data_IF_494120348133
#
_entry.id   IF_494120348133
#
_cell.length_a   1.000
_cell.length_b   1.000
_cell.length_c   1.000
_cell.angle_alpha   90.00
_cell.angle_beta   90.00
_cell.angle_gamma   90.00
#
_symmetry.space_group_name_H-M   'P 1'
#
loop_
_entity.id
_entity.type
_entity.pdbx_description
1 polymer ?
#
# COMPACT_ATOMS: atom_id res chain seq x y z
N UNK A 1 52.11 25.96 -21.32
CA UNK A 1 50.64 26.20 -21.14
C UNK A 1 49.91 26.23 -20.20
N UNK A 2 49.19 27.58 -20.29
CA UNK A 2 48.96 28.49 -19.43
C UNK A 2 47.11 27.71 -18.73
N UNK A 3 47.00 27.10 -18.24
CA UNK A 3 45.39 26.40 -17.33
C UNK A 3 44.48 27.86 -17.23
N UNK A 4 43.31 28.06 -18.05
CA UNK A 4 42.94 29.07 -17.43
C UNK A 4 41.40 28.35 -16.12
N UNK A 5 41.72 28.99 -15.49
CA UNK A 5 40.96 28.79 -14.40
C UNK A 5 39.51 29.23 -14.73
N UNK A 6 38.86 28.49 -15.17
CA UNK A 6 36.96 29.30 -15.32
C UNK A 6 36.20 28.84 -13.94
N UNK A 7 35.81 30.12 -13.45
CA UNK A 7 35.10 30.35 -12.13
C UNK A 7 34.08 29.59 -12.40
N UNK A 8 33.66 28.57 -11.72
CA UNK A 8 32.26 27.89 -11.43
C UNK A 8 31.19 28.82 -11.06
N UNK A 9 30.42 28.62 -11.80
CA UNK A 9 29.13 29.71 -11.95
C UNK A 9 28.63 29.96 -10.38
N UNK A 10 28.37 31.28 -9.69
CA UNK A 10 28.14 31.15 -8.13
C UNK A 10 26.96 29.81 -8.45
N UNK A 11 26.36 29.59 -6.76
CA UNK A 11 25.40 28.64 -6.79
C UNK A 11 23.96 29.71 -6.81
N UNK A 12 23.09 29.35 -7.77
CA UNK A 12 22.04 30.16 -7.56
C UNK A 12 21.15 29.95 -6.49
N UNK A 13 21.02 31.01 -5.67
CA UNK A 13 20.21 30.77 -4.62
C UNK A 13 18.92 30.73 -5.34
N UNK A 14 18.49 29.63 -5.07
CA UNK A 14 16.55 29.76 -5.47
C UNK A 14 16.75 30.02 -3.94
N UNK A 15 15.49 31.41 -4.85
CA UNK A 15 14.85 32.12 -3.75
C UNK A 15 13.63 31.68 -2.74
N UNK A 16 14.34 31.74 -1.64
CA UNK A 16 13.07 30.82 -0.95
C UNK A 16 11.84 31.68 -1.06
N UNK A 17 10.91 31.33 -1.01
CA UNK A 17 9.53 32.00 -1.53
C UNK A 17 9.41 32.67 -0.14
N UNK A 18 9.71 33.78 -0.20
CA UNK A 18 9.23 34.67 1.32
C UNK A 18 8.06 34.88 1.71
N UNK A 19 6.88 34.27 0.87
CA UNK A 19 5.24 34.33 1.24
C UNK A 19 5.01 33.01 1.32
N UNK A 20 5.66 32.03 2.07
CA UNK A 20 4.96 30.55 2.24
C UNK A 20 5.16 30.31 3.69
N UNK A 21 4.37 29.94 4.25
CA UNK A 21 4.23 29.23 5.92
C UNK A 21 4.71 27.88 5.36
N UNK A 22 5.48 27.18 5.91
CA UNK A 22 5.61 25.69 5.83
C UNK A 22 4.91 25.35 7.14
N UNK A 23 4.08 24.32 7.17
CA UNK A 23 4.17 23.11 8.66
C UNK A 23 3.93 21.86 8.07
N UNK A 24 4.51 20.79 9.01
CA UNK A 24 4.54 19.66 9.17
C UNK A 24 4.10 18.69 10.38
N UNK A 25 3.67 17.65 9.91
CA UNK A 25 2.35 17.01 11.03
C UNK A 25 2.88 16.05 11.38
N UNK A 26 3.27 15.63 12.51
CA UNK A 26 3.47 14.29 13.53
C UNK A 26 2.21 13.95 14.21
N UNK A 27 1.62 12.70 13.03
CA UNK A 27 0.16 12.49 14.16
C UNK A 27 0.06 11.11 14.70
N UNK A 28 0.36 11.05 16.12
CA UNK A 28 -0.22 10.37 16.96
C UNK A 28 -1.92 9.93 17.62
N UNK A 29 -2.14 9.26 18.51
CA UNK A 29 -3.47 8.41 18.80
C UNK A 29 -3.62 9.89 19.66
N UNK A 30 -2.86 10.49 20.89
CA UNK A 30 -3.29 11.44 21.96
C UNK A 30 -2.64 12.51 21.28
N UNK A 31 -1.92 12.93 20.42
CA UNK A 31 -1.28 14.65 20.16
C UNK A 31 -1.06 14.57 19.02
N UNK A 32 -1.01 15.84 18.55
CA UNK A 32 -0.72 16.05 16.92
C UNK A 32 0.15 16.97 17.52
N UNK A 33 1.57 16.78 16.70
CA UNK A 33 2.93 17.85 16.83
C UNK A 33 3.39 18.36 15.56
N UNK A 34 2.89 20.15 15.36
CA UNK A 34 3.19 20.82 14.75
C UNK A 34 3.90 21.85 14.24
N UNK A 35 5.15 21.02 13.60
CA UNK A 35 5.94 22.60 13.07
C UNK A 35 5.73 22.63 12.08
N UNK A 36 6.42 24.60 12.43
CA UNK A 36 6.27 25.59 11.21
C UNK A 36 7.41 25.98 11.44
N UNK A 37 7.39 26.88 9.74
CA UNK A 37 8.62 28.21 9.57
C UNK A 37 7.59 28.94 8.74
N UNK A 38 8.04 30.09 8.88
CA UNK A 38 7.16 31.03 8.99
C UNK A 38 8.37 32.13 7.64
N UNK A 39 7.36 32.82 6.88
CA UNK A 39 8.70 33.64 5.97
C UNK A 39 9.19 34.50 7.26
N UNK A 40 10.82 35.31 6.86
CA UNK A 40 11.03 35.86 7.91
C UNK A 40 11.69 35.46 8.98
N UNK A 41 11.80 34.18 9.32
CA UNK A 41 11.54 33.22 10.74
C UNK A 41 12.59 32.35 9.98
N UNK A 42 13.69 32.13 10.83
CA UNK A 42 15.31 31.53 10.82
C UNK A 42 15.07 29.97 11.76
N UNK A 43 13.86 30.66 12.72
CA UNK A 43 13.21 29.15 14.24
C UNK A 43 12.08 28.02 13.58
N UNK A 44 12.47 26.70 13.54
CA UNK A 44 11.12 26.37 13.45
C UNK A 44 10.73 26.20 14.76
N UNK A 45 9.30 26.80 15.42
CA UNK A 45 8.07 26.74 15.94
C UNK A 45 7.17 25.26 16.34
N UNK A 46 7.36 25.10 17.15
CA UNK A 46 6.78 24.08 17.28
C UNK A 46 5.26 23.79 18.39
N UNK A 47 4.23 23.59 18.27
CA UNK A 47 3.53 23.22 19.21
C UNK A 47 2.34 21.78 19.16
N UNK A 48 2.00 21.10 20.29
CA UNK A 48 1.48 20.11 19.98
C UNK A 48 -0.30 20.80 20.29
N UNK A 49 -1.35 19.50 19.72
CA UNK A 49 -2.79 19.97 19.82
C UNK A 49 -3.24 18.36 20.36
N UNK A 50 -4.56 18.35 20.39
CA UNK A 50 -5.38 17.41 21.15
C UNK A 50 -5.66 16.66 19.47
N UNK A 51 -5.22 14.98 19.25
CA UNK A 51 -5.39 14.21 18.53
C UNK A 51 -6.42 14.42 17.90
N UNK A 52 -7.00 14.58 16.83
CA UNK A 52 -8.12 14.69 16.08
C UNK A 52 -9.14 15.91 16.26
N UNK A 53 -8.32 16.99 16.48
CA UNK A 53 -8.96 18.17 16.70
C UNK A 53 -8.36 19.25 15.33
N UNK A 54 -9.25 18.75 14.66
CA UNK A 54 -8.80 19.63 13.59
C UNK A 54 -9.29 20.63 13.09
N UNK A 55 -10.23 21.60 14.18
CA UNK A 55 -10.78 22.67 13.94
C UNK A 55 -9.36 23.63 14.84
N UNK A 56 -8.67 23.07 15.82
CA UNK A 56 -7.57 23.32 16.59
C UNK A 56 -6.38 23.58 15.79
N UNK A 57 -6.20 22.60 14.69
CA UNK A 57 -5.36 22.74 13.67
C UNK A 57 -5.42 24.15 12.93
N UNK A 58 -7.06 24.19 11.86
CA UNK A 58 -7.01 25.10 11.27
C UNK A 58 -7.18 26.89 12.08
N UNK A 59 -7.20 26.28 13.08
CA UNK A 59 -7.60 27.98 14.34
C UNK A 59 -5.84 28.01 14.11
N UNK A 60 -4.94 27.39 14.29
CA UNK A 60 -3.74 27.43 14.91
C UNK A 60 -3.08 28.09 13.54
N UNK A 61 -3.32 27.28 12.18
CA UNK A 61 -2.56 27.45 10.96
C UNK A 61 -2.96 29.14 10.45
N UNK A 62 -4.08 29.71 10.81
CA UNK A 62 -4.78 30.55 10.86
C UNK A 62 -4.29 31.80 11.14
N UNK A 63 -3.93 31.71 12.44
CA UNK A 63 -3.39 32.89 13.73
C UNK A 63 -1.56 32.65 12.79
N UNK A 64 -1.37 31.77 12.80
CA UNK A 64 0.37 31.78 12.12
C UNK A 64 0.14 32.27 10.75
N UNK A 65 -0.50 32.41 9.93
CA UNK A 65 -0.64 32.94 8.72
C UNK A 65 -0.86 34.30 8.94
N UNK A 66 -1.96 34.74 9.33
CA UNK A 66 -1.87 36.27 9.57
C UNK A 66 -0.90 36.74 10.78
N UNK A 67 0.61 36.26 11.67
CA UNK A 67 1.03 37.05 12.43
C UNK A 67 2.00 37.16 10.79
N UNK A 68 1.97 35.98 10.17
CA UNK A 68 3.20 36.03 9.11
C UNK A 68 2.76 37.01 8.37
N UNK A 69 1.70 37.39 7.30
CA UNK A 69 1.17 38.58 6.80
C UNK A 69 1.39 39.46 7.10
N UNK A 70 1.18 40.15 8.43
CA UNK A 70 1.44 41.53 9.22
C UNK A 70 3.11 41.45 9.06
N UNK A 71 3.95 40.67 9.14
CA UNK A 71 5.35 40.97 9.15
C UNK A 71 5.91 41.03 7.90
N UNK A 72 5.49 40.33 6.56
CA UNK A 72 5.99 40.22 5.89
C UNK A 72 5.05 41.15 4.78
N UNK A 73 4.13 41.86 5.29
CA UNK A 73 3.49 42.51 4.40
C UNK A 73 2.62 42.25 3.17
N UNK A 74 2.18 40.89 2.61
CA UNK A 74 1.63 40.47 1.82
C UNK A 74 0.85 39.25 2.24
N UNK A 75 0.15 38.69 1.39
CA UNK A 75 -0.59 37.58 1.69
C UNK A 75 0.28 36.14 1.75
N UNK A 76 -0.01 35.28 2.43
CA UNK A 76 1.12 33.99 2.70
C UNK A 76 0.27 33.18 2.64
N UNK A 77 0.92 31.94 2.15
CA UNK A 77 0.91 30.30 1.45
C UNK A 77 1.04 29.55 2.52
N UNK A 78 0.00 28.89 2.94
CA UNK A 78 0.13 28.09 4.01
C UNK A 78 0.53 26.64 3.27
N UNK A 79 1.39 25.75 3.37
CA UNK A 79 1.83 24.34 2.62
C UNK A 79 2.19 23.12 4.04
N UNK A 80 1.18 22.42 4.13
CA UNK A 80 1.58 21.68 5.15
C UNK A 80 1.70 19.87 4.17
N UNK A 81 2.41 19.36 5.56
CA UNK A 81 3.38 17.99 5.09
C UNK A 81 2.79 17.07 6.02
N UNK A 82 2.40 16.19 5.43
CA UNK A 82 2.15 14.72 6.77
C UNK A 82 2.52 13.66 6.20
N UNK A 83 2.75 12.34 6.67
CA UNK A 83 2.84 11.40 6.36
C UNK A 83 1.94 10.71 6.09
N UNK A 84 1.95 9.65 4.94
CA UNK A 84 0.86 8.81 4.86
C UNK A 84 0.82 7.51 5.77
N UNK A 85 -0.16 7.58 6.96
CA UNK A 85 -0.35 6.41 7.60
C UNK A 85 -1.63 5.95 8.13
N UNK A 86 -2.06 5.46 9.37
CA UNK A 86 -3.22 4.76 9.77
C UNK A 86 -3.84 5.74 9.70
N UNK A 87 -4.05 7.07 10.16
CA UNK A 87 -4.75 8.58 10.13
C UNK A 87 -5.54 8.71 8.92
N UNK A 88 -5.36 7.84 7.78
CA UNK A 88 -5.99 8.05 6.84
C UNK A 88 -5.77 9.17 5.71
N UNK A 89 -6.86 10.12 5.19
CA UNK A 89 -6.55 11.03 4.02
C UNK A 89 -7.61 11.99 4.69
N UNK A 90 -8.70 11.79 5.78
CA UNK A 90 -9.51 12.93 6.17
C UNK A 90 -8.82 14.36 6.33
N UNK A 91 -7.42 14.35 7.27
CA UNK A 91 -7.02 15.35 7.51
C UNK A 91 -6.33 16.46 6.55
N UNK A 92 -5.93 15.36 5.34
CA UNK A 92 -5.42 16.44 3.97
C UNK A 92 -6.96 16.77 3.09
N UNK A 93 -7.84 16.35 3.34
CA UNK A 93 -9.09 17.03 2.75
C UNK A 93 -10.04 17.72 3.61
N UNK A 94 -9.45 17.70 4.87
CA UNK A 94 -9.94 19.06 6.05
C UNK A 94 -9.25 20.41 5.30
N UNK A 95 -7.62 19.92 5.27
CA UNK A 95 -6.36 21.18 5.01
C UNK A 95 -7.24 21.57 3.52
N UNK A 96 -7.69 20.92 2.46
CA UNK A 96 -7.68 21.18 1.23
C UNK A 96 -9.25 22.46 0.94
N UNK A 97 -10.15 21.41 1.63
CA UNK A 97 -11.61 22.38 1.74
C UNK A 97 -11.36 23.62 2.45
N UNK A 98 -10.24 23.64 2.98
CA UNK A 98 -10.03 25.05 3.83
C UNK A 98 -8.65 25.86 3.26
N UNK A 99 -8.38 25.65 1.88
CA UNK A 99 -8.16 26.56 1.20
C UNK A 99 -6.43 26.28 1.00
N UNK A 100 -6.02 25.28 2.30
CA UNK A 100 -4.62 25.08 2.36
C UNK A 100 -3.86 23.96 1.95
N UNK A 101 -2.60 24.40 1.13
CA UNK A 101 -2.47 22.79 0.45
C UNK A 101 -1.67 22.09 1.24
N UNK A 102 -2.01 20.87 0.92
CA UNK A 102 -1.91 19.67 2.12
C UNK A 102 -0.93 18.51 1.08
N UNK A 103 -0.07 18.26 1.34
CA UNK A 103 1.01 17.36 1.06
C UNK A 103 0.92 15.79 1.79
N UNK A 104 1.02 14.50 1.30
CA UNK A 104 0.89 13.38 1.75
C UNK A 104 1.97 13.00 1.58
N UNK A 105 2.96 12.08 1.69
CA UNK A 105 4.53 11.90 1.88
C UNK A 105 4.81 10.35 1.92
N UNK A 106 5.02 9.60 1.18
CA UNK A 106 5.25 7.88 1.85
C UNK A 106 6.90 8.23 2.62
N UNK A 107 6.28 7.65 4.02
CA UNK A 107 7.67 7.67 5.29
C UNK A 107 9.17 6.77 4.76
N UNK A 108 8.42 6.04 3.62
CA UNK A 108 9.33 5.13 3.16
C UNK A 108 10.39 5.60 2.36
N UNK A 109 9.92 6.78 2.06
CA UNK A 109 10.92 7.08 0.35
C UNK A 109 11.77 8.87 1.13
N UNK A 110 11.47 9.03 2.59
CA UNK A 110 12.39 10.03 3.24
C UNK A 110 13.69 9.61 3.29
N UNK A 111 14.31 10.25 3.08
CA UNK A 111 15.95 9.81 3.67
C UNK A 111 15.97 10.26 5.21
N UNK A 112 16.68 8.99 6.02
CA UNK A 112 16.93 9.47 7.25
C UNK A 112 18.41 9.16 7.75
N UNK A 113 18.96 10.01 8.40
CA UNK A 113 19.95 10.29 8.79
C UNK A 113 20.70 8.74 9.56
N UNK A 114 21.76 8.58 9.30
CA UNK A 114 22.03 7.08 9.20
C UNK A 114 22.84 7.51 10.83
N UNK A 115 22.83 8.54 11.40
CA UNK A 115 23.84 8.87 12.65
C UNK A 115 22.69 9.04 13.54
N UNK A 116 21.33 9.14 13.30
CA UNK A 116 20.03 9.41 14.21
C UNK A 116 19.17 8.08 14.01
N UNK A 117 19.66 6.90 13.51
CA UNK A 117 18.88 5.82 13.32
C UNK A 117 18.90 5.09 14.23
N UNK A 118 19.13 5.28 15.53
CA UNK A 118 18.76 4.88 16.97
C UNK A 118 17.75 5.78 17.76
N UNK A 119 17.67 7.54 17.48
CA UNK A 119 16.66 8.11 18.40
C UNK A 119 16.30 8.45 17.44
N UNK A 120 14.62 7.77 17.75
CA UNK A 120 13.54 8.28 17.37
C UNK A 120 12.55 9.10 18.76
N UNK A 121 12.30 10.07 17.95
CA UNK A 121 11.23 10.84 18.70
C UNK A 121 10.26 11.92 18.17
N UNK A 122 9.12 12.25 18.01
CA UNK A 122 8.13 12.78 17.85
C UNK A 122 8.63 14.15 17.05
N UNK A 123 9.50 14.44 17.89
CA UNK A 123 10.20 16.53 17.63
C UNK A 123 11.49 15.86 16.55
N UNK A 124 12.03 14.57 16.00
CA UNK A 124 13.28 14.83 15.60
C UNK A 124 12.41 14.53 14.07
N UNK A 125 11.69 13.40 14.07
CA UNK A 125 10.95 13.13 12.74
C UNK A 125 9.74 14.30 12.18
N UNK A 126 9.07 15.51 12.89
CA UNK A 126 8.92 16.66 12.37
C UNK A 126 9.71 17.40 11.66
N UNK A 127 10.82 17.46 12.60
CA UNK A 127 11.96 18.08 11.72
C UNK A 127 12.06 18.07 10.60
N UNK A 128 12.68 16.92 10.57
CA UNK A 128 12.78 15.57 9.16
C UNK A 128 11.83 16.09 8.03
N UNK A 129 10.77 16.00 8.50
CA UNK A 129 9.17 16.11 7.43
C UNK A 129 9.18 17.41 7.09
N UNK A 130 9.31 18.42 8.23
CA UNK A 130 9.35 19.73 8.01
C UNK A 130 10.88 20.36 6.63
N UNK A 131 11.85 19.80 7.00
CA UNK A 131 13.26 19.90 6.02
C UNK A 131 12.61 19.23 4.97
N UNK A 132 11.72 18.10 4.52
CA UNK A 132 11.41 17.49 3.08
C UNK A 132 10.72 18.18 2.50
N UNK A 133 9.83 18.82 3.34
CA UNK A 133 8.96 19.60 2.53
C UNK A 133 9.42 20.98 1.75
N UNK A 134 10.05 21.75 2.49
CA UNK A 134 11.17 22.95 1.88
C UNK A 134 11.73 22.58 1.28
N UNK A 135 12.58 21.84 1.43
CA UNK A 135 13.29 20.72 -0.50
C UNK A 135 12.62 20.52 -1.29
N UNK A 136 11.65 19.97 -1.27
CA UNK A 136 10.46 19.45 -1.93
C UNK A 136 9.96 20.75 -2.68
N UNK A 137 10.02 22.16 -1.86
CA UNK A 137 9.02 23.10 -2.37
C UNK A 137 10.21 23.94 -3.27
N UNK A 138 11.69 23.81 -2.91
CA UNK A 138 12.39 24.40 -3.35
C UNK A 138 13.08 23.83 -5.34
N UNK A 139 12.16 22.78 -5.52
CA UNK A 139 12.27 21.63 -6.68
C UNK A 139 13.29 20.83 -6.42
N UNK A 140 13.70 19.93 -5.05
CA UNK A 140 14.15 19.05 -4.72
C UNK A 140 13.28 17.66 -4.94
N UNK A 141 12.73 17.51 -6.15
CA UNK A 141 11.64 16.41 -6.17
C UNK A 141 11.82 15.29 -6.14
N UNK A 142 13.60 14.93 -5.89
CA UNK A 142 13.88 13.48 -5.50
C UNK A 142 13.85 13.34 -4.08
N UNK A 143 13.73 14.46 -2.91
CA UNK A 143 14.33 14.10 -1.84
C UNK A 143 12.81 13.41 -0.90
N UNK A 144 11.56 13.24 -1.57
CA UNK A 144 10.48 12.18 -1.44
C UNK A 144 9.65 11.89 -2.20
N UNK A 145 8.87 10.86 -2.15
CA UNK A 145 7.79 11.03 -2.79
C UNK A 145 6.49 11.22 -2.17
N UNK A 146 5.66 11.95 -2.84
CA UNK A 146 3.99 12.71 -2.69
C UNK A 146 3.74 11.51 -2.73
N UNK A 147 2.74 11.01 -2.04
CA UNK A 147 1.68 10.36 -2.13
C UNK A 147 0.09 10.82 -3.10
N UNK A 148 -0.36 10.24 -3.93
CA UNK A 148 -1.49 11.21 -4.50
C UNK A 148 -2.87 10.88 -3.68
N UNK A 149 -3.47 10.93 -3.01
CA UNK A 149 -4.71 10.47 -1.87
C UNK A 149 -5.56 10.23 -2.85
N UNK A 150 -6.25 8.88 -2.63
CA UNK A 150 -7.55 8.69 -3.12
C UNK A 150 -8.52 9.58 -2.91
N UNK A 151 -9.77 9.59 -3.56
CA UNK A 151 -10.93 10.14 -3.36
C UNK A 151 -11.54 9.58 -2.22
N UNK A 152 -12.79 9.69 -1.64
CA UNK A 152 -12.97 9.08 -0.61
C UNK A 152 -14.10 7.75 -1.18
N UNK A 153 -14.78 7.56 -2.16
CA UNK A 153 -14.97 7.02 -3.01
C UNK A 153 -14.29 5.48 -3.33
N UNK A 154 -13.25 6.27 -3.71
CA UNK A 154 -11.91 4.87 -4.14
C UNK A 154 -11.55 4.42 -2.80
N UNK A 155 -11.52 5.33 -1.41
CA UNK A 155 -11.08 4.61 -0.20
C UNK A 155 -11.83 3.66 0.38
N UNK A 156 -13.66 4.09 -0.26
CA UNK A 156 -14.81 3.58 0.11
C UNK A 156 -15.06 1.53 -0.76
N UNK A 157 -14.33 1.77 -1.93
CA UNK A 157 -14.44 1.07 -2.61
C UNK A 157 -12.95 -0.42 -2.39
N UNK A 158 -12.00 0.38 -1.38
CA UNK A 158 -10.88 -0.84 -1.03
C UNK A 158 -11.55 -1.52 -0.09
N UNK A 159 -12.53 -0.59 0.84
CA UNK A 159 -12.96 -1.62 1.97
C UNK A 159 -13.09 -3.02 1.46
N UNK A 160 -13.88 -3.55 0.78
CA UNK A 160 -14.65 -4.83 0.50
C UNK A 160 -13.70 -6.01 0.26
N UNK A 161 -12.12 -5.63 -0.78
CA UNK A 161 -11.54 -6.49 -0.66
C UNK A 161 -10.16 -6.51 0.71
N UNK A 162 -10.13 -5.52 1.39
CA UNK A 162 -9.24 -5.31 2.56
C UNK A 162 -10.32 -6.29 3.98
N UNK A 163 -11.42 -5.82 3.85
CA UNK A 163 -12.66 -7.02 4.66
C UNK A 163 -12.26 -8.12 4.84
N UNK A 164 -12.47 -8.43 2.90
CA UNK A 164 -11.96 -10.18 2.97
C UNK A 164 -10.90 -10.41 3.06
N UNK A 165 -9.62 -10.18 2.80
CA UNK A 165 -8.39 -10.18 3.88
C UNK A 165 -8.30 -10.96 4.92
N UNK A 166 -8.80 -9.61 5.99
CA UNK A 166 -9.40 -9.78 7.47
C UNK A 166 -10.05 -11.07 7.70
N UNK A 167 -11.42 -11.25 7.07
CA UNK A 167 -12.16 -12.77 7.14
C UNK A 167 -11.64 -13.94 7.18
N UNK A 168 -10.66 -13.67 5.72
CA UNK A 168 -9.52 -14.73 5.46
C UNK A 168 -9.20 -15.78 6.31
N UNK A 169 -8.32 -14.46 7.12
CA UNK A 169 -7.50 -14.38 8.17
C UNK A 169 -8.15 -15.09 9.44
N UNK A 170 -9.57 -14.83 10.08
CA UNK A 170 -10.27 -15.16 10.79
C UNK A 170 -10.86 -16.33 10.75
N UNK A 171 -11.40 -16.79 9.56
CA UNK A 171 -11.68 -18.12 8.86
C UNK A 171 -10.26 -19.10 9.11
N UNK A 172 -9.16 -18.96 8.85
CA UNK A 172 -7.92 -19.88 9.02
C UNK A 172 -7.67 -19.73 10.73
N UNK A 173 -7.75 -18.85 10.97
CA UNK A 173 -7.70 -18.62 12.57
C UNK A 173 -8.53 -19.43 12.94
N UNK A 174 -9.64 -19.69 12.90
CA UNK A 174 -10.97 -20.34 13.50
C UNK A 174 -10.75 -21.95 13.26
N UNK A 175 -10.36 -22.17 11.92
CA UNK A 175 -10.28 -23.45 11.41
C UNK A 175 -8.98 -23.87 12.34
N UNK A 176 -8.05 -23.35 12.07
CA UNK A 176 -6.59 -23.90 12.43
C UNK A 176 -6.77 -24.27 14.65
N UNK A 177 -7.39 -23.37 15.05
CA UNK A 177 -7.84 -23.80 16.54
C UNK A 177 -8.66 -24.33 16.76
N UNK A 178 -9.53 -24.73 15.76
CA UNK A 178 -10.60 -26.09 15.87
C UNK A 178 -9.54 -26.92 15.95
N UNK A 179 -8.82 -27.61 14.60
CA UNK A 179 -7.82 -28.25 14.11
C UNK A 179 -7.19 -28.72 15.36
N UNK A 180 -6.45 -27.83 16.33
CA UNK A 180 -5.71 -28.04 17.09
C UNK A 180 -6.29 -28.15 18.69
N UNK A 181 -7.13 -28.24 18.97
CA UNK A 181 -7.94 -28.50 19.78
C UNK A 181 -8.08 -29.42 20.08
N UNK A 182 -8.68 -30.65 18.51
CA UNK A 182 -9.24 -31.66 18.51
C UNK A 182 -7.91 -32.60 18.42
N UNK A 183 -6.57 -32.37 17.82
CA UNK A 183 -5.41 -32.68 17.66
C UNK A 183 -5.06 -33.46 19.09
N UNK A 184 -5.23 -32.36 19.87
CA UNK A 184 -4.65 -32.55 21.50
C UNK A 184 -5.63 -33.83 21.99
N UNK A 185 -6.58 -34.06 21.40
CA UNK A 185 -7.26 -35.33 21.56
C UNK A 185 -6.91 -36.41 20.63
N UNK A 186 -6.14 -36.51 20.33
CA UNK A 186 -5.92 -37.54 19.33
C UNK A 186 -7.25 -37.80 17.89
N UNK A 187 -7.40 -36.75 17.38
CA UNK A 187 -8.28 -36.12 16.44
C UNK A 187 -7.93 -35.72 15.83
N UNK A 188 -7.56 -36.31 14.30
CA UNK A 188 -6.85 -35.31 13.43
C UNK A 188 -7.48 -35.13 11.66
N UNK A 189 -8.88 -35.83 11.78
CA UNK A 189 -9.15 -36.10 10.57
C UNK A 189 -9.84 -35.37 10.55
N UNK A 190 -10.75 -34.14 11.16
CA UNK A 190 -12.09 -33.38 11.46
C UNK A 190 -11.53 -31.99 10.47
N UNK A 191 -12.32 -32.21 9.42
CA UNK A 191 -12.22 -31.13 8.61
C UNK A 191 -13.37 -29.56 9.24
N UNK A 192 -13.50 -29.14 9.56
CA UNK A 192 -14.25 -27.07 10.21
C UNK A 192 -15.06 -27.13 9.00
N UNK A 193 -14.57 -26.78 7.73
CA UNK A 193 -15.21 -26.61 6.59
C UNK A 193 -16.12 -27.16 5.60
N UNK A 194 -15.91 -28.62 6.09
CA UNK A 194 -16.77 -29.79 5.61
C UNK A 194 -18.33 -29.81 5.79
N UNK A 195 -19.57 -29.44 4.92
CA UNK A 195 -20.77 -29.28 5.50
C UNK A 195 -21.26 -30.07 6.29
N UNK A 196 -22.27 -30.24 7.47
CA UNK A 196 -22.19 -31.18 8.63
C UNK A 196 -21.67 -31.05 9.71
N UNK A 197 -20.46 -30.29 9.96
CA UNK A 197 -18.99 -30.33 10.75
C UNK A 197 -19.83 -30.77 12.67
N UNK A 198 -21.53 -29.73 12.65
CA UNK A 198 -21.56 -29.37 14.14
C UNK A 198 -22.12 -31.25 13.93
N UNK A 199 -22.77 -31.65 13.59
CA UNK A 199 -23.30 -33.30 13.68
C UNK A 199 -22.10 -34.10 13.74
N UNK A 200 -20.90 -33.88 12.96
CA UNK A 200 -20.19 -34.87 12.99
C UNK A 200 -18.93 -34.67 14.63
N UNK A 201 -19.44 -33.38 15.03
CA UNK A 201 -18.36 -33.05 16.33
C UNK A 201 -19.37 -33.66 17.48
N UNK A 202 -20.74 -34.00 17.37
CA UNK A 202 -21.01 -34.75 18.03
C UNK A 202 -21.36 -36.06 18.50
N UNK A 203 -20.62 -37.01 17.19
CA UNK A 203 -20.24 -38.51 17.04
C UNK A 203 -18.66 -38.29 17.63
N UNK A 204 -17.91 -37.18 17.49
CA UNK A 204 -16.65 -37.66 18.42
C UNK A 204 -15.94 -38.19 19.08
N UNK A 205 -14.83 -39.12 19.31
CA UNK A 205 -14.38 -39.87 20.58
C UNK A 205 -13.06 -39.28 20.24
N UNK A 206 -12.35 -39.40 21.73
CA UNK A 206 -10.74 -39.13 21.76
C UNK A 206 -10.06 -40.47 21.31
N UNK A 207 -8.70 -40.01 21.31
CA UNK A 207 -8.14 -40.98 20.83
C UNK A 207 -8.11 -42.32 21.66
N UNK A 208 -7.99 -42.20 22.46
CA UNK A 208 -8.61 -43.00 23.97
C UNK A 208 -9.81 -43.80 23.64
N UNK A 209 -10.32 -42.96 23.14
CA UNK A 209 -12.06 -44.19 23.01
C UNK A 209 -13.12 -43.24 23.75
N UNK A 210 -12.75 -42.33 24.48
CA UNK A 210 -13.74 -41.32 25.27
C UNK A 210 -14.33 -40.37 24.50
N UNK A 211 -15.57 -40.48 25.52
CA UNK A 211 -16.67 -38.91 24.65
C UNK A 211 -15.74 -37.52 24.34
N UNK A 212 -15.38 -36.82 23.19
CA UNK A 212 -14.93 -35.59 23.96
C UNK A 212 -15.53 -35.40 25.34
N UNK A 213 -14.48 -34.22 26.19
CA UNK A 213 -14.67 -33.54 27.12
C UNK A 213 -15.87 -32.67 26.95
N UNK A 214 -16.62 -32.33 27.91
CA UNK A 214 -18.20 -31.09 27.54
C UNK A 214 -17.61 -30.12 27.25
N UNK A 215 -16.93 -29.08 28.30
CA UNK A 215 -16.43 -28.06 28.41
C UNK A 215 -15.32 -27.60 26.68
N UNK A 216 -14.41 -29.05 26.15
CA UNK A 216 -13.78 -28.79 24.90
C UNK A 216 -14.60 -28.91 24.18
N UNK A 217 -16.13 -29.76 24.06
CA UNK A 217 -16.89 -29.45 22.84
C UNK A 217 -17.65 -28.38 22.79
N UNK A 218 -18.33 -27.95 23.73
CA UNK A 218 -18.47 -26.35 23.96
C UNK A 218 -17.79 -25.19 23.57
N UNK A 219 -16.28 -25.09 23.73
CA UNK A 219 -15.46 -24.53 22.86
C UNK A 219 -15.31 -24.74 21.70
N UNK A 220 -15.69 -25.84 21.25
CA UNK A 220 -15.29 -26.01 19.61
C UNK A 220 -16.68 -25.73 19.44
N UNK A 221 -18.16 -25.85 19.49
CA UNK A 221 -19.07 -25.27 19.13
C UNK A 221 -18.96 -23.89 18.68
N UNK A 222 -18.66 -23.20 20.17
CA UNK A 222 -18.50 -21.73 19.71
C UNK A 222 -17.66 -21.14 18.64
N UNK A 223 -16.06 -22.21 18.55
CA UNK A 223 -15.53 -21.68 17.46
C UNK A 223 -16.02 -22.28 15.95
N UNK A 224 -16.83 -22.91 15.81
CA UNK A 224 -18.31 -23.47 14.82
C UNK A 224 -18.61 -22.47 14.50
N UNK A 225 -19.46 -22.05 15.58
CA UNK A 225 -19.95 -20.40 15.25
C UNK A 225 -19.81 -19.72 14.62
N UNK A 226 -18.93 -19.23 15.00
CA UNK A 226 -17.93 -18.23 14.60
C UNK A 226 -16.95 -18.34 13.02
N UNK A 227 -16.87 -19.55 12.83
CA UNK A 227 -16.64 -19.61 11.36
C UNK A 227 -17.69 -19.77 10.64
N UNK A 228 -18.68 -20.13 11.10
CA UNK A 228 -19.90 -20.27 9.92
C UNK A 228 -20.09 -18.54 9.68
N UNK A 229 -20.34 -17.63 10.77
CA UNK A 229 -20.51 -16.36 10.82
C UNK A 229 -19.38 -15.66 9.70
N UNK A 230 -18.40 -16.01 9.88
CA UNK A 230 -16.89 -15.39 8.82
C UNK A 230 -17.14 -16.09 7.45
N UNK A 231 -17.84 -17.69 7.49
CA UNK A 231 -18.16 -17.94 5.97
C UNK A 231 -19.44 -17.09 5.56
N UNK A 232 -20.22 -16.80 6.16
CA UNK A 232 -21.18 -16.01 5.31
C UNK A 232 -20.54 -14.73 5.13
N UNK A 233 -20.36 -13.92 6.23
CA UNK A 233 -19.93 -12.46 5.74
C UNK A 233 -18.81 -12.92 4.48
N UNK A 234 -17.72 -13.40 4.15
CA UNK A 234 -17.07 -13.23 3.12
C UNK A 234 -17.95 -13.55 2.10
N UNK A 235 -19.03 -14.50 2.14
CA UNK A 235 -19.97 -14.41 0.92
C UNK A 235 -20.61 -13.19 0.29
N UNK A 236 -21.19 -12.24 1.35
CA UNK A 236 -21.23 -11.25 1.38
C UNK A 236 -20.88 -10.17 0.61
N UNK A 237 -19.51 -9.93 1.46
CA UNK A 237 -18.42 -9.20 0.90
C UNK A 237 -18.07 -9.39 -0.64
N UNK A 238 -17.83 -10.93 -1.28
CA UNK A 238 -17.33 -11.60 -2.35
C UNK A 238 -18.08 -11.00 -3.44
N UNK A 239 -19.49 -10.60 -3.20
CA UNK A 239 -20.66 -10.69 -3.86
C UNK A 239 -20.72 -9.61 -3.81
N UNK A 240 -20.78 -8.19 -3.20
CA UNK A 240 -20.53 -6.95 -3.27
C UNK A 240 -19.87 -6.52 -3.80
N UNK A 241 -18.35 -7.34 -3.76
CA UNK A 241 -16.77 -7.03 -4.84
C UNK A 241 -17.16 -7.30 -5.93
N UNK A 242 -18.58 -8.50 -6.29
CA UNK A 242 -18.16 -8.81 -7.69
C UNK A 242 -19.02 -7.68 -8.49
N UNK A 243 -20.70 -7.08 -7.74
CA UNK A 243 -21.31 -6.73 -8.00
C UNK A 243 -20.46 -4.78 -8.55
N UNK A 244 -19.68 -4.47 -7.69
CA UNK A 244 -18.72 -3.74 -8.02
C UNK A 244 -17.95 -3.58 -8.83
N UNK A 245 -16.90 -4.57 -9.26
CA UNK A 245 -16.23 -4.90 -10.50
C UNK A 245 -17.31 -4.65 -11.58
N UNK A 246 -19.02 -5.29 -11.46
CA UNK A 246 -19.59 -5.03 -12.77
C UNK A 246 -20.15 -3.88 -12.81
N UNK A 247 -20.01 -2.98 -12.56
CA UNK A 247 -20.59 -1.80 -12.64
C UNK A 247 -19.70 -1.31 -13.20
N UNK A 248 -20.11 -0.22 -14.35
CA UNK A 248 -18.94 0.46 -15.50
C UNK A 248 -18.62 1.40 -14.91
N UNK A 249 -19.17 2.59 -13.75
CA UNK A 249 -18.91 3.40 -13.56
C UNK A 249 -17.69 3.70 -12.67
N UNK A 250 -17.43 2.41 -11.74
CA UNK A 250 -16.09 1.99 -10.99
C UNK A 250 -15.37 1.75 -11.94
N UNK A 251 -15.34 1.07 -13.15
CA UNK A 251 -14.26 0.86 -14.20
C UNK A 251 -13.36 1.86 -14.89
N UNK A 252 -12.21 1.87 -14.16
CA UNK A 252 -11.88 2.89 -15.02
C UNK A 252 -11.50 3.48 -16.34
N UNK A 253 -12.68 4.06 -16.67
CA UNK A 253 -12.56 4.19 -18.25
C UNK A 253 -11.70 5.15 -18.98
N UNK A 254 -11.02 4.34 -19.96
CA UNK A 254 -9.59 5.59 -20.58
C UNK A 254 -10.53 6.73 -21.62
N UNK A 255 -11.55 6.66 -21.72
CA UNK A 255 -12.49 7.54 -22.76
C UNK A 255 -12.68 7.33 -23.83
N UNK A 256 -11.26 6.33 -24.61
CA UNK A 256 -10.95 6.12 -25.99
C UNK A 256 -11.53 4.97 -26.63
N UNK A 257 -12.64 4.38 -25.63
CA UNK A 257 -13.34 3.25 -26.41
C UNK A 257 -12.67 2.10 -25.92
N UNK A 258 -11.55 2.21 -25.41
CA UNK A 258 -11.10 1.04 -24.60
C UNK A 258 -11.86 0.21 -23.58
N UNK A 259 -12.28 -1.50 -23.64
CA UNK A 259 -12.90 -1.61 -22.50
C UNK A 259 -12.81 -1.25 -21.37
N UNK A 260 -13.57 -1.25 -20.49
CA UNK A 260 -13.04 -0.90 -18.70
C UNK A 260 -12.26 -2.05 -18.34
N UNK A 261 -11.07 -1.53 -17.32
CA UNK A 261 -10.17 -2.14 -17.62
C UNK A 261 -10.47 -3.91 -16.10
N UNK A 262 -11.41 -3.91 -15.52
CA UNK A 262 -12.04 -5.10 -15.04
C UNK A 262 -12.16 -6.03 -16.17
N UNK A 263 -13.10 -5.63 -16.94
CA UNK A 263 -13.89 -6.55 -18.00
C UNK A 263 -12.43 -6.98 -18.88
N UNK A 264 -11.42 -6.03 -19.68
CA UNK A 264 -9.90 -6.55 -20.02
C UNK A 264 -9.71 -7.68 -19.24
N UNK A 265 -9.29 -7.50 -17.70
CA UNK A 265 -8.39 -8.10 -16.96
C UNK A 265 -9.42 -9.40 -16.68
N UNK A 266 -10.66 -9.32 -16.63
CA UNK A 266 -11.42 -10.42 -16.26
C UNK A 266 -11.04 -11.60 -17.49
N UNK A 267 -10.78 -11.03 -18.60
CA UNK A 267 -10.54 -12.11 -20.01
C UNK A 267 -9.45 -12.73 -19.59
N UNK A 268 -8.32 -12.70 -18.83
CA UNK A 268 -7.65 -13.73 -18.63
C UNK A 268 -7.76 -14.80 -17.78
N UNK A 269 -7.49 -15.94 -18.64
CA UNK A 269 -7.39 -17.00 -17.73
C UNK A 269 -6.60 -17.33 -16.74
N UNK A 270 -6.53 -17.42 -15.40
CA UNK A 270 -6.20 -17.42 -14.30
C UNK A 270 -6.08 -16.14 -13.49
N UNK A 271 -7.16 -15.08 -13.82
CA UNK A 271 -7.04 -14.33 -12.82
C UNK A 271 -8.65 -14.59 -12.85
N UNK A 272 -8.88 -14.58 -11.24
CA UNK A 272 -10.25 -13.93 -10.61
C UNK A 272 -10.33 -13.25 -10.11
N UNK A 273 -11.72 -12.84 -9.60
CA UNK A 273 -12.22 -11.65 -8.88
C UNK A 273 -10.91 -10.41 -7.83
N UNK A 274 -10.41 -11.70 -6.89
CA UNK A 274 -10.12 -11.33 -6.18
C UNK A 274 -8.44 -10.37 -6.84
N UNK A 275 -7.83 -11.30 -7.80
CA UNK A 275 -6.96 -10.30 -8.61
C UNK A 275 -7.31 -9.22 -9.11
N UNK A 276 -8.14 -8.92 -9.70
CA UNK A 276 -8.99 -7.71 -11.14
C UNK A 276 -9.24 -6.67 -9.83
N UNK A 277 -10.18 -7.08 -9.17
CA UNK A 277 -10.28 -6.09 -7.39
C UNK A 277 -8.98 -5.39 -7.31
N UNK A 278 -8.26 -6.35 -7.05
CA UNK A 278 -6.67 -5.57 -6.12
C UNK A 278 -6.17 -4.59 -7.64
N UNK A 279 -6.43 -5.37 -8.62
CA UNK A 279 -5.30 -4.30 -9.84
C UNK A 279 -6.40 -2.93 -10.11
N UNK A 280 -7.42 -3.40 -9.89
CA UNK A 280 -8.25 -1.85 -10.15
C UNK A 280 -8.49 -1.01 -9.30
N UNK A 281 -8.30 -1.56 -7.89
CA UNK A 281 -8.79 -0.57 -6.94
C UNK A 281 -7.17 -0.08 -6.14
N UNK A 282 -6.31 -1.11 -5.85
CA UNK A 282 -4.74 -0.25 -5.63
C UNK A 282 -4.22 0.05 -6.60
N UNK A 283 -3.91 -0.18 -7.92
CA UNK A 283 -3.22 0.32 -9.23
C UNK A 283 -3.78 0.68 -9.96
N UNK A 284 -4.82 0.52 -10.86
CA UNK A 284 -5.12 1.64 -11.70
C UNK A 284 -6.27 2.57 -11.07
N UNK A 285 -6.66 3.18 -10.21
CA UNK A 285 -7.24 4.16 -9.43
C UNK A 285 -6.31 5.43 -9.70
N UNK A 286 -4.72 5.34 -10.33
CA UNK A 286 -4.00 6.07 -10.75
C UNK A 286 -3.65 6.31 -11.77
N UNK A 287 -2.97 7.71 -12.51
CA UNK A 287 -2.31 7.05 -13.78
C UNK A 287 -0.64 6.64 -13.34
N UNK A 288 -0.11 6.31 -14.65
CA UNK A 288 1.13 6.33 -14.40
C UNK A 288 1.79 6.38 -15.93
N UNK A 289 2.94 7.35 -15.74
CA UNK A 289 3.89 7.42 -16.70
C UNK A 289 4.70 6.87 -17.42
N UNK A 290 5.19 5.84 -16.73
CA UNK A 290 5.93 4.77 -17.25
C UNK A 290 6.26 3.67 -16.49
N UNK A 291 6.72 1.95 -16.99
CA UNK A 291 6.47 1.23 -16.36
C UNK A 291 7.41 1.03 -15.00
N UNK A 292 8.54 2.18 -14.87
CA UNK A 292 9.34 1.87 -13.48
C UNK A 292 8.55 2.76 -12.89
N UNK A 293 7.84 3.40 -12.85
CA UNK A 293 6.53 4.23 -11.69
C UNK A 293 5.89 2.60 -11.46
N UNK A 294 5.16 2.09 -12.36
CA UNK A 294 4.48 0.83 -11.61
C UNK A 294 5.06 0.37 -10.83
N UNK A 295 6.46 -0.45 -11.14
CA UNK A 295 7.11 -1.43 -10.52
C UNK A 295 7.49 -0.86 -9.04
N UNK A 296 8.15 0.40 -9.38
CA UNK A 296 7.82 1.31 -7.45
C UNK A 296 7.13 1.25 -6.54
N UNK A 297 5.43 2.03 -6.92
CA UNK A 297 4.88 1.92 -6.54
C UNK A 297 4.25 0.65 -6.03
N UNK A 298 4.39 -0.79 -6.58
CA UNK A 298 4.45 -1.96 -6.04
C UNK A 298 5.92 -2.54 -5.11
N UNK A 299 6.93 -1.73 -5.03
CA UNK A 299 7.96 -1.86 -4.42
C UNK A 299 8.78 -3.35 -4.87
N UNK A 300 8.10 -3.37 -5.97
CA UNK A 300 8.85 -4.47 -6.84
C UNK A 300 10.60 -3.97 -7.58
N UNK A 301 10.68 -3.36 -7.73
CA UNK A 301 12.16 -2.74 -7.90
C UNK A 301 13.13 -3.35 -7.82
N UNK A 302 14.59 -3.68 -8.30
CA UNK A 302 15.66 -4.08 -7.71
C UNK A 302 16.20 -3.07 -6.51
N UNK A 303 17.28 -3.20 -6.14
CA UNK A 303 18.00 -2.87 -4.95
C UNK A 303 19.39 -3.09 -5.34
N UNK A 304 19.89 -2.76 -6.58
CA UNK A 304 21.52 -3.47 -6.33
C UNK A 304 22.29 -2.39 -5.54
N UNK A 305 23.57 -3.31 -4.98
CA UNK A 305 24.39 -2.64 -4.02
C UNK A 305 25.78 -2.57 -4.64
N UNK A 306 26.13 -1.79 -5.35
CA UNK A 306 26.98 -1.25 -5.93
C UNK A 306 28.11 -0.34 -5.60
N UNK A 307 29.04 -0.86 -4.83
CA UNK A 307 30.25 -0.17 -4.20
C UNK A 307 31.92 -0.49 -4.15
N UNK A 308 32.44 -0.01 -4.93
CA UNK A 308 33.97 -0.45 -5.16
C UNK A 308 34.25 -1.70 -5.75
N UNK A 309 34.37 -2.80 -5.67
CA UNK A 309 34.67 -3.79 -6.61
C UNK A 309 33.10 -4.94 -5.64
N UNK A 310 32.56 -4.44 -5.01
CA UNK A 310 31.27 -5.15 -4.44
C UNK A 310 30.15 -5.09 -5.36
N UNK A 311 29.37 -6.13 -6.17
CA UNK A 311 28.22 -5.91 -7.34
C UNK A 311 27.44 -7.47 -6.45
N UNK A 312 26.28 -6.55 -5.49
CA UNK A 312 25.37 -7.16 -5.10
C UNK A 312 23.90 -6.88 -5.27
N UNK A 313 23.13 -7.62 -5.72
CA UNK A 313 21.77 -7.57 -5.22
C UNK A 313 21.27 -8.14 -4.08
N UNK A 314 20.33 -6.54 -3.50
CA UNK A 314 19.97 -6.63 -1.93
C UNK A 314 18.11 -7.39 -2.15
N UNK A 315 17.97 -7.73 -3.37
CA UNK A 315 16.41 -8.13 -3.70
C UNK A 315 15.87 -6.87 -4.37
N UNK A 316 14.36 -6.85 -3.70
CA UNK A 316 13.55 -5.27 -4.08
C UNK A 316 13.00 -4.46 -3.24
N UNK A 317 13.45 -2.97 -3.38
CA UNK A 317 13.08 -1.84 -2.41
C UNK A 317 12.29 -2.37 -0.95
N UNK A 318 11.02 -3.00 -1.75
CA UNK A 318 9.98 -3.16 -0.62
C UNK A 318 9.01 -2.07 0.06
N UNK A 319 9.35 -0.80 -0.51
CA UNK A 319 9.12 0.40 -0.43
C UNK A 319 7.37 0.72 -1.27
N UNK A 320 6.73 1.31 -0.79
CA UNK A 320 5.84 1.49 -2.06
C UNK A 320 4.10 0.64 -1.59
N UNK A 321 3.36 -0.14 -2.17
CA UNK A 321 2.09 -0.44 -1.68
C UNK A 321 2.25 -2.44 -1.50
N UNK A 322 2.24 -2.22 -0.33
CA UNK A 322 2.97 -3.92 0.15
C UNK A 322 2.03 -4.88 -0.08
N UNK A 323 0.53 -4.71 0.26
CA UNK A 323 -0.88 -5.17 -0.91
C UNK A 323 -0.59 -5.58 -2.20
N UNK A 324 -0.51 -4.77 -2.87
CA UNK A 324 -0.68 -4.86 -4.45
C UNK A 324 1.11 -6.03 -4.83
N UNK A 325 2.11 -5.66 -4.13
CA UNK A 325 3.13 -6.82 -3.67
C UNK A 325 2.99 -7.77 -3.73
N UNK A 326 2.15 -8.26 -2.38
CA UNK A 326 2.06 -9.64 -1.68
C UNK A 326 1.43 -10.35 -3.05
N UNK A 327 0.07 -9.86 -3.49
CA UNK A 327 -0.99 -10.27 -4.36
C UNK A 327 -0.40 -10.41 -5.72
N UNK A 328 0.60 -9.88 -6.49
CA UNK A 328 1.49 -9.72 -7.78
C UNK A 328 2.19 -11.13 -7.68
N UNK A 329 3.00 -11.14 -6.08
CA UNK A 329 4.04 -12.69 -5.85
C UNK A 329 2.63 -13.96 -6.16
N UNK A 330 1.45 -13.56 -5.77
CA UNK A 330 0.91 -14.39 -5.70
C UNK A 330 -0.03 -14.91 -6.85
N UNK A 331 -0.31 -13.90 -7.63
CA UNK A 331 -0.25 -14.36 -8.90
C UNK A 331 0.74 -14.78 -9.84
N UNK A 332 1.78 -14.47 -10.19
CA UNK A 332 2.74 -14.50 -10.14
C UNK A 332 3.23 -16.06 -10.32
N UNK A 333 2.85 -17.20 -9.03
CA UNK A 333 2.49 -18.58 -9.36
C UNK A 333 1.63 -19.06 -9.79
N UNK A 334 0.24 -18.36 -9.49
CA UNK A 334 -0.85 -18.53 -10.50
C UNK A 334 -0.77 -18.65 -11.73
N UNK A 335 -0.22 -17.75 -12.92
CA UNK A 335 0.06 -16.95 -13.84
C UNK A 335 1.24 -18.34 -14.80
N UNK A 336 2.16 -19.18 -14.28
CA UNK A 336 2.66 -19.76 -14.47
C UNK A 336 2.08 -21.04 -14.43
N UNK A 337 1.22 -20.97 -13.83
CA UNK A 337 0.10 -22.29 -13.59
C UNK A 337 -1.18 -22.66 -14.50
N UNK A 338 -1.69 -21.42 -14.70
CA UNK A 338 -2.61 -21.68 -15.75
C UNK A 338 -2.34 -20.67 -17.32
N UNK A 339 -1.06 -20.32 -17.50
CA UNK A 339 -0.54 -19.46 -18.71
C UNK A 339 0.87 -19.84 -19.32
N UNK A 340 1.25 -21.67 -19.00
CA UNK A 340 1.99 -21.65 -19.80
C UNK A 340 2.77 -21.72 -20.73
N UNK A 341 2.01 -21.25 -21.80
CA UNK A 341 2.33 -20.83 -22.84
C UNK A 341 2.53 -19.16 -23.32
N UNK A 342 2.33 -18.92 -22.28
CA UNK A 342 2.95 -17.01 -22.51
C UNK A 342 4.31 -16.36 -22.40
N UNK A 343 4.66 -15.22 -23.09
CA UNK A 343 6.29 -15.27 -22.93
C UNK A 343 6.93 -15.00 -21.94
N UNK A 344 6.24 -14.66 -20.78
CA UNK A 344 6.23 -14.23 -18.78
C UNK A 344 6.79 -16.16 -18.68
N UNK A 345 6.27 -17.06 -19.18
CA UNK A 345 6.01 -18.26 -18.16
C UNK A 345 7.22 -19.06 -18.90
N UNK A 346 7.11 -18.91 -20.44
CA UNK A 346 8.57 -19.31 -20.97
C UNK A 346 9.96 -18.94 -20.16
N UNK A 347 10.19 -17.66 -20.32
CA UNK A 347 11.05 -16.97 -19.94
C UNK A 347 11.30 -17.24 -18.39
N UNK A 348 10.38 -17.48 -17.20
CA UNK A 348 10.55 -18.23 -16.00
C UNK A 348 10.77 -19.83 -16.13
N UNK A 349 10.61 -20.52 -17.02
CA UNK A 349 11.24 -21.87 -16.98
C UNK A 349 12.15 -21.80 -17.73
N UNK A 350 13.06 -21.19 -18.62
CA UNK A 350 14.03 -20.74 -19.01
C UNK A 350 15.05 -20.44 -17.84
N UNK A 351 14.48 -19.03 -17.02
CA UNK A 351 15.53 -18.81 -15.89
C UNK A 351 15.40 -19.95 -14.49
N UNK A 352 14.58 -20.58 -13.91
CA UNK A 352 14.29 -21.40 -13.34
C UNK A 352 14.84 -22.78 -13.08
N UNK A 353 14.33 -23.46 -14.78
CA UNK A 353 14.62 -24.37 -14.97
C UNK A 353 14.60 -25.56 -14.04
N UNK A 354 15.31 -26.49 -13.89
CA UNK A 354 15.44 -27.38 -12.53
C UNK A 354 16.09 -26.81 -10.91
N UNK A 355 16.10 -25.55 -10.75
CA UNK A 355 16.48 -25.11 -9.76
C UNK A 355 15.73 -24.67 -9.00
N UNK A 356 15.51 -25.09 -7.50
CA UNK A 356 14.66 -25.17 -6.66
C UNK A 356 15.14 -23.93 -5.29
N UNK A 357 14.61 -24.05 -4.53
CA UNK A 357 14.56 -23.52 -3.14
C UNK A 357 14.52 -21.65 -3.84
N UNK A 358 15.78 -20.75 -3.07
CA UNK A 358 15.81 -19.01 -2.90
C UNK A 358 15.76 -18.80 -4.66
N UNK A 359 16.45 -19.42 -5.67
CA UNK A 359 16.48 -18.84 -7.24
C UNK A 359 15.57 -19.10 -7.28
N UNK A 360 14.30 -20.20 -7.62
CA UNK A 360 12.78 -20.23 -8.18
C UNK A 360 11.74 -19.14 -7.41
N UNK A 361 12.47 -18.68 -6.32
CA UNK A 361 11.84 -17.63 -5.44
C UNK A 361 12.12 -16.17 -5.95
N UNK A 362 13.47 -16.08 -6.35
CA UNK A 362 13.53 -15.12 -6.65
C UNK A 362 13.40 -14.67 -8.14
N UNK A 363 12.86 -15.55 -9.00
CA UNK A 363 12.83 -15.77 -10.27
C UNK A 363 11.00 -15.48 -10.10
N UNK A 364 10.10 -15.82 -9.16
CA UNK A 364 8.48 -15.54 -9.06
C UNK A 364 8.56 -14.29 -8.71
N UNK A 365 9.21 -13.52 -8.45
CA UNK A 365 9.60 -12.46 -7.96
C UNK A 365 9.42 -11.17 -8.64
N UNK A 366 10.46 -11.33 -9.79
CA UNK A 366 10.85 -11.00 -11.20
C UNK A 366 9.73 -10.87 -12.12
N UNK A 367 9.17 -12.53 -12.13
CA UNK A 367 7.70 -12.89 -12.93
C UNK A 367 6.47 -11.67 -12.20
N UNK A 368 6.36 -11.70 -11.61
CA UNK A 368 5.59 -10.48 -10.44
C UNK A 368 5.39 -9.21 -11.14
N UNK A 369 7.03 -8.89 -11.19
CA UNK A 369 7.63 -7.42 -11.50
C UNK A 369 6.96 -7.43 -12.95
N UNK A 370 7.38 -8.29 -14.27
CA UNK A 370 7.13 -8.49 -15.27
C UNK A 370 5.55 -8.67 -15.76
N UNK A 371 4.81 -9.15 -15.00
CA UNK A 371 3.41 -9.42 -15.23
C UNK A 371 2.48 -8.49 -14.53
N UNK A 372 2.70 -7.73 -13.76
CA UNK A 372 2.66 -6.28 -12.88
C UNK A 372 2.40 -5.04 -14.31
N UNK A 373 3.89 -4.89 -14.96
CA UNK A 373 3.97 -4.08 -15.79
C UNK A 373 2.99 -4.37 -16.95
N UNK A 374 3.17 -6.03 -17.63
CA UNK A 374 1.84 -6.42 -18.40
C UNK A 374 0.70 -6.12 -18.26
N UNK A 375 0.24 -6.28 -17.08
CA UNK A 375 -1.46 -6.42 -16.73
C UNK A 375 -1.57 -4.86 -16.99
N UNK A 376 -0.63 -4.01 -16.24
CA UNK A 376 -0.91 -2.06 -16.83
C UNK A 376 -1.20 -2.23 -18.48
N UNK A 377 -0.13 -2.47 -18.53
CA UNK A 377 -0.44 -1.88 -20.23
C UNK A 377 -1.84 -2.86 -20.72
N UNK A 378 -1.93 -4.00 -20.60
CA UNK A 378 -3.22 -4.50 -20.98
C UNK A 378 -4.48 -3.58 -20.13
N UNK A 379 -4.65 -3.34 -19.20
CA UNK A 379 -5.70 -2.54 -18.83
C UNK A 379 -5.54 -0.99 -19.32
N UNK A 380 -4.36 -0.33 -19.41
CA UNK A 380 -4.53 0.74 -20.14
C UNK A 380 -4.17 1.32 -22.16
N UNK A 381 -4.00 0.43 -22.44
CA UNK A 381 -3.34 0.34 -23.89
C UNK A 381 -4.46 -1.11 -24.32
N UNK A 382 -4.93 -1.89 -24.15
CA UNK A 382 -5.26 -3.17 -24.65
C UNK A 382 -4.18 -4.22 -25.71
N UNK A 383 -3.25 -3.84 -24.49
CA UNK A 383 -2.13 -4.55 -25.04
C UNK A 383 -1.71 -6.38 -24.38
N UNK A 384 -2.78 -7.53 -25.02
CA UNK A 384 -2.56 -8.63 -24.11
C UNK A 384 -1.15 -8.90 -24.13
N UNK A 385 -0.83 -9.66 -23.07
CA UNK A 385 0.42 -10.11 -22.89
C UNK A 385 0.51 -10.97 -23.66
N UNK A 386 2.25 -10.78 -24.06
CA UNK A 386 2.16 -12.29 -25.41
C UNK A 386 1.94 -13.47 -25.03
N UNK A 387 1.59 -14.10 -25.95
CA UNK A 387 1.28 -15.60 -25.44
C UNK A 387 0.46 -16.09 -24.15
N UNK A 388 -0.47 -15.07 -23.79
CA UNK A 388 -1.49 -15.02 -23.09
C UNK A 388 -2.41 -15.76 -23.26
N UNK A 389 -3.47 -16.74 -22.99
CA UNK A 389 -4.73 -17.17 -23.02
C UNK A 389 -5.75 -16.21 -22.30
N UNK A 390 -7.13 -16.32 -23.23
CA UNK A 390 -7.93 -15.72 -22.87
C UNK A 390 -9.33 -16.66 -22.37
N UNK A 391 -10.21 -16.19 -21.23
CA UNK A 391 -11.12 -17.24 -21.42
C UNK A 391 -12.42 -17.21 -22.63
N UNK A 392 -12.75 -18.27 -23.00
CA UNK A 392 -13.55 -18.53 -23.75
C UNK A 392 -15.13 -18.01 -23.48
#
# INVERSE_FOLDING_TARGET
>A
MTCTDHPLPAPTTARSDDSTLFAALELSRKSWLVATNAPGEEKVSKRTIAAGDGRALLDLLAGLREKAERRVGKPVKVVVIQEAGLDGFWLHRLLEANGIESRVVDPASIAVDRRKRRCKTDALDVDALLRTLMAWARGERRVCSMVRPPSPEDEDHRRLSREREALVKERIQHTNRIKGLLAAQGITDFEPLRPGHRARLDGLTTGDGRPLPPRLKEEIRRQLARLDAVISDLKTVEAGRDALLADDTVAVSTGDGTPPAAAALSRLKGLGPEFVSILCLELLFRSFTNRREVAAYAGLTPSPFKSGGIDREQGISKSGNPRLRKMMIQLAWMWIRYQPGSAISRWFAGFAGTKRGRIRRIGIVAVARKLLVALWRFATQGVVPEGAALKS
#
